data_IF_858740542785
#
_entry.id   IF_858740542785
#
_cell.length_a   1.000
_cell.length_b   1.000
_cell.length_c   1.000
_cell.angle_alpha   90.00
_cell.angle_beta   90.00
_cell.angle_gamma   90.00
#
_symmetry.space_group_name_H-M   'P 1'
#
loop_
_entity.id
_entity.type
_entity.pdbx_description
1 polymer ?
#
# COMPACT_ATOMS: atom_id res chain seq x y z
N UNK A 1 15.74 1.85 23.08
CA UNK A 1 14.83 1.86 22.31
C UNK A 1 13.53 1.21 21.87
N UNK A 2 11.95 1.37 21.87
CA UNK A 2 11.18 0.81 22.83
C UNK A 2 10.10 -0.07 21.30
N UNK A 3 10.28 0.52 20.06
CA UNK A 3 9.79 0.06 19.06
C UNK A 3 10.67 0.63 17.69
N UNK A 4 10.58 -0.36 16.41
CA UNK A 4 11.04 -0.04 15.22
C UNK A 4 9.73 -0.30 14.29
N UNK A 5 9.89 1.00 13.46
CA UNK A 5 8.78 1.15 12.60
C UNK A 5 10.06 1.70 11.46
N UNK A 6 9.97 0.12 10.18
CA UNK A 6 10.75 0.05 9.03
C UNK A 6 10.09 1.00 7.88
N UNK A 7 9.56 1.40 7.46
CA UNK A 7 9.06 1.93 6.14
C UNK A 7 9.70 2.05 4.51
N UNK A 8 11.21 2.50 5.19
CA UNK A 8 12.19 2.68 4.39
C UNK A 8 12.03 1.37 2.95
N UNK A 9 12.24 1.71 1.51
CA UNK A 9 12.53 1.15 0.84
C UNK A 9 12.82 1.80 -0.71
N UNK A 10 13.60 0.61 -1.44
CA UNK A 10 13.37 1.19 -3.26
C UNK A 10 11.66 0.95 -3.54
N UNK A 11 10.89 1.53 -4.15
CA UNK A 11 9.18 1.81 -4.46
C UNK A 11 9.34 2.06 -5.55
N UNK A 12 10.25 2.22 -6.24
CA UNK A 12 9.80 1.98 -7.92
C UNK A 12 9.58 0.93 -8.98
N UNK A 13 8.54 0.50 -9.17
CA UNK A 13 8.21 -0.68 -10.20
C UNK A 13 8.07 -0.89 -11.08
N UNK A 14 9.11 0.21 -11.68
CA UNK A 14 9.89 0.35 -13.07
C UNK A 14 11.49 0.04 -13.32
N UNK A 15 11.69 0.12 -11.83
CA UNK A 15 13.02 -0.57 -11.75
C UNK A 15 13.59 -1.84 -12.39
N UNK A 16 14.25 -1.73 -12.84
CA UNK A 16 14.61 -3.73 -13.13
C UNK A 16 15.88 -3.60 -12.59
N UNK A 17 16.45 -3.00 -12.01
CA UNK A 17 18.09 -3.47 -10.99
C UNK A 17 17.56 -3.90 -10.08
N UNK A 18 17.98 -5.76 -10.35
CA UNK A 18 17.70 -6.49 -8.95
C UNK A 18 18.67 -6.27 -7.91
N UNK A 19 19.59 -6.35 -7.95
CA UNK A 19 20.90 -5.59 -7.20
C UNK A 19 20.44 -4.39 -6.26
N UNK A 20 19.72 -3.27 -7.06
CA UNK A 20 19.45 -2.57 -6.04
C UNK A 20 17.98 -2.52 -5.19
N UNK A 21 17.03 -3.56 -5.49
CA UNK A 21 16.29 -4.34 -4.46
C UNK A 21 16.71 -5.19 -3.24
N UNK A 22 18.17 -6.13 -3.85
CA UNK A 22 18.53 -6.88 -3.08
C UNK A 22 18.58 -6.38 -1.87
N UNK A 23 19.82 -5.40 -1.89
CA UNK A 23 20.70 -4.17 -1.39
C UNK A 23 19.31 -3.49 -0.02
N UNK A 24 18.98 -2.59 -1.15
CA UNK A 24 18.09 -1.45 -0.14
C UNK A 24 16.50 -2.04 0.25
N UNK A 25 15.94 -3.48 -0.07
CA UNK A 25 15.24 -3.78 0.17
C UNK A 25 15.36 -5.10 1.11
N UNK A 26 15.92 -5.92 0.38
CA UNK A 26 15.54 -7.75 0.77
C UNK A 26 16.98 -7.29 2.12
N UNK A 27 18.01 -7.27 2.26
CA UNK A 27 19.20 -7.28 2.82
C UNK A 27 19.47 -6.48 4.04
N UNK A 28 18.60 -5.22 3.79
CA UNK A 28 18.58 -3.63 5.09
C UNK A 28 17.70 -4.28 5.87
N UNK A 29 16.24 -4.98 4.94
CA UNK A 29 15.11 -5.47 6.24
C UNK A 29 15.21 -6.65 6.67
N UNK A 30 16.00 -7.63 6.32
CA UNK A 30 16.67 -8.57 6.93
C UNK A 30 17.58 -8.43 8.40
N UNK A 31 18.40 -7.35 8.00
CA UNK A 31 19.55 -6.90 9.17
C UNK A 31 18.48 -6.44 9.95
N UNK A 32 17.46 -5.22 9.56
CA UNK A 32 16.81 -4.72 10.43
C UNK A 32 16.02 -5.67 11.68
N UNK A 33 15.55 -7.11 11.22
CA UNK A 33 14.87 -7.97 11.96
C UNK A 33 15.59 -8.79 12.66
N UNK A 34 16.97 -8.86 12.09
CA UNK A 34 17.62 -9.55 12.86
C UNK A 34 18.28 -9.06 13.71
N UNK A 35 18.60 -7.40 13.89
CA UNK A 35 18.81 -6.82 15.49
C UNK A 35 17.82 -6.39 15.79
N UNK A 36 16.49 -6.49 15.63
CA UNK A 36 15.00 -6.32 16.65
C UNK A 36 15.19 -7.57 17.42
N UNK A 37 15.56 -8.93 16.71
CA UNK A 37 15.25 -10.22 16.98
C UNK A 37 16.45 -10.15 18.18
N UNK A 38 17.41 -9.77 18.10
CA UNK A 38 18.82 -9.85 19.25
C UNK A 38 19.13 -9.16 20.25
N UNK A 39 18.08 -8.29 20.05
CA UNK A 39 17.76 -6.70 20.98
C UNK A 39 16.66 -6.43 21.69
N UNK A 40 15.98 -7.72 21.28
CA UNK A 40 14.35 -8.13 21.85
C UNK A 40 13.44 -6.74 21.62
N UNK A 41 13.64 -6.13 20.35
CA UNK A 41 12.35 -4.72 19.88
C UNK A 41 11.83 -5.22 19.29
N UNK A 42 9.87 -4.74 19.12
CA UNK A 42 9.21 -5.05 18.04
C UNK A 42 9.44 -4.15 16.88
N UNK A 43 9.26 -5.03 16.13
CA UNK A 43 9.54 -4.52 14.74
C UNK A 43 8.13 -4.11 13.59
N UNK A 44 7.87 -3.13 13.43
CA UNK A 44 6.56 -3.04 12.18
C UNK A 44 7.60 -2.65 10.74
N UNK A 45 7.03 -3.15 9.86
CA UNK A 45 7.85 -3.15 8.38
C UNK A 45 6.62 -3.24 7.44
N UNK A 46 7.53 -2.36 6.67
CA UNK A 46 6.53 -2.34 5.19
C UNK A 46 6.65 -3.27 4.48
N UNK A 47 5.41 -4.67 4.11
CA UNK A 47 5.62 -5.44 3.00
C UNK A 47 4.78 -4.52 1.69
N UNK A 48 4.24 -4.98 0.99
CA UNK A 48 3.20 -4.74 -0.41
C UNK A 48 2.41 -5.70 -1.03
N UNK A 49 1.16 -5.34 -1.15
CA UNK A 49 0.09 -5.64 -2.25
C UNK A 49 0.29 -5.97 -3.50
N UNK A 50 2.10 -5.26 -3.60
CA UNK A 50 2.56 -5.82 -4.97
C UNK A 50 3.13 -7.21 -4.94
N UNK A 51 3.36 -8.09 -3.95
CA UNK A 51 3.43 -9.61 -3.50
C UNK A 51 2.35 -10.36 -4.08
N UNK A 52 1.52 -9.90 -4.08
CA UNK A 52 0.02 -10.96 -4.81
C UNK A 52 0.02 -11.35 -5.98
N UNK A 53 1.15 -10.05 -6.86
CA UNK A 53 1.18 -10.48 -8.19
C UNK A 53 -0.12 -9.97 -9.16
N UNK A 54 -0.98 -10.94 -9.75
CA UNK A 54 -1.98 -10.74 -10.87
C UNK A 54 -3.39 -11.14 -9.85
N UNK A 55 -2.88 -11.34 -8.24
CA UNK A 55 -4.27 -11.72 -7.45
C UNK A 55 -5.13 -13.03 -7.61
N UNK A 56 -4.50 -13.95 -8.65
CA UNK A 56 -4.48 -15.25 -8.65
C UNK A 56 -5.24 -15.97 -6.99
N UNK A 57 -4.33 -16.48 -6.73
CA UNK A 57 -4.40 -16.52 -5.01
C UNK A 57 -5.20 -15.50 -4.32
N UNK A 58 -6.11 -14.51 -4.63
CA UNK A 58 -6.59 -13.84 -3.96
C UNK A 58 -5.88 -12.72 -3.18
N UNK A 59 -6.22 -11.76 -2.28
CA UNK A 59 -5.57 -11.09 -1.51
C UNK A 59 -5.74 -11.48 -0.16
N UNK A 60 -5.32 -12.41 0.43
CA UNK A 60 -5.45 -13.16 1.79
C UNK A 60 -3.66 -13.05 2.25
N UNK A 61 -3.63 -12.54 3.11
CA UNK A 61 -2.41 -11.96 3.90
C UNK A 61 -2.31 -13.85 5.18
N UNK A 62 -2.68 -14.76 4.89
CA UNK A 62 -2.29 -16.11 5.63
C UNK A 62 -0.56 -16.20 4.92
N UNK A 63 -0.21 -16.51 6.11
CA UNK A 63 1.55 -17.00 6.04
C UNK A 63 0.99 -18.16 4.77
N UNK A 64 0.53 -19.02 4.50
CA UNK A 64 0.32 -20.55 3.39
C UNK A 64 0.45 -19.61 2.18
N UNK A 65 0.11 -18.99 1.42
CA UNK A 65 0.26 -18.20 0.25
C UNK A 65 1.21 -17.90 0.26
N UNK A 66 2.21 -17.38 1.29
CA UNK A 66 3.37 -16.45 0.59
C UNK A 66 4.17 -17.08 -0.11
N UNK A 67 4.51 -18.12 0.12
CA UNK A 67 5.24 -19.20 -1.20
C UNK A 67 5.13 -19.26 -2.51
N UNK A 68 3.52 -19.55 -2.65
CA UNK A 68 2.93 -19.70 -3.63
C UNK A 68 2.87 -18.35 -4.29
N UNK A 69 2.99 -16.91 -4.23
CA UNK A 69 2.55 -15.58 -4.70
C UNK A 69 3.66 -15.40 -5.90
N UNK A 70 3.27 -15.27 -6.59
CA UNK A 70 4.04 -14.56 -7.81
C UNK A 70 4.18 -12.78 -8.13
N UNK A 71 5.00 -12.35 -8.01
CA UNK A 71 5.21 -10.59 -8.36
C UNK A 71 4.98 -10.19 -9.46
N UNK A 72 4.75 -9.82 -10.14
CA UNK A 72 4.87 -9.12 -11.25
C UNK A 72 5.98 -8.42 -11.59
N UNK A 73 6.98 -7.82 -10.57
CA UNK A 73 8.01 -7.02 -10.88
C UNK A 73 8.83 -7.07 -10.10
N UNK A 74 10.12 -6.94 -9.74
CA UNK A 74 11.22 -6.80 -8.82
C UNK A 74 11.29 -6.20 -7.63
N UNK A 75 10.13 -5.45 -7.22
CA UNK A 75 9.98 -4.71 -6.41
C UNK A 75 8.73 -5.23 -5.32
N UNK A 76 7.65 -5.67 -6.04
CA UNK A 76 7.09 -7.02 -5.18
C UNK A 76 7.90 -8.27 -4.99
N UNK A 77 8.56 -8.42 -5.77
CA UNK A 77 9.61 -9.84 -5.43
C UNK A 77 10.25 -9.60 -4.04
N UNK A 78 10.74 -8.16 -4.51
CA UNK A 78 11.82 -7.63 -3.08
C UNK A 78 11.05 -8.10 -2.13
N UNK A 79 9.84 -8.09 -1.93
CA UNK A 79 8.93 -7.94 -0.45
C UNK A 79 8.38 -9.14 -0.25
N UNK A 80 8.34 -9.81 -1.02
CA UNK A 80 7.97 -11.31 -1.23
C UNK A 80 8.66 -12.03 -0.43
N UNK A 81 10.56 -12.18 -0.69
CA UNK A 81 11.21 -12.66 -0.56
C UNK A 81 11.34 -12.39 0.86
N UNK A 82 11.40 -10.65 1.42
CA UNK A 82 11.47 -10.51 2.72
C UNK A 82 10.59 -11.39 3.01
N UNK A 83 9.29 -11.29 3.20
CA UNK A 83 8.22 -12.08 3.74
C UNK A 83 8.23 -13.57 3.97
N UNK A 84 8.69 -14.02 2.92
CA UNK A 84 9.36 -15.84 3.45
C UNK A 84 10.36 -15.69 3.54
N UNK A 85 11.21 -14.89 4.04
CA UNK A 85 12.58 -14.98 4.77
C UNK A 85 12.20 -14.69 6.16
N UNK A 86 11.14 -13.97 6.45
CA UNK A 86 11.13 -13.51 7.97
C UNK A 86 10.22 -14.78 8.51
N UNK A 87 9.41 -15.91 8.04
CA UNK A 87 8.58 -16.76 8.11
C UNK A 87 9.26 -17.78 8.64
N UNK A 88 10.78 -17.95 8.44
CA UNK A 88 11.07 -19.19 8.09
C UNK A 88 12.24 -18.62 9.80
N UNK A 89 12.63 -17.41 10.33
CA UNK A 89 13.17 -17.54 11.10
C UNK A 89 13.00 -17.70 12.57
N UNK A 90 13.55 -18.70 13.20
CA UNK A 90 13.40 -19.34 14.56
C UNK A 90 13.89 -18.40 15.29
N UNK A 91 14.36 -17.37 15.23
CA UNK A 91 14.50 -16.32 16.16
C UNK A 91 13.70 -14.78 15.62
N UNK A 92 13.19 -14.49 16.67
CA UNK A 92 12.20 -13.54 16.33
C UNK A 92 12.49 -11.72 17.17
N UNK A 93 12.03 -10.95 17.05
CA UNK A 93 11.37 -9.70 17.81
C UNK A 93 10.19 -10.55 18.58
N UNK A 94 9.94 -10.14 19.73
CA UNK A 94 9.02 -9.85 20.99
C UNK A 94 7.14 -9.35 19.86
N UNK A 95 7.78 -8.91 19.07
CA UNK A 95 6.35 -8.56 18.47
C UNK A 95 6.87 -8.17 16.81
N UNK A 96 6.05 -8.66 15.62
CA UNK A 96 7.00 -8.09 14.60
C UNK A 96 5.25 -8.06 13.69
N UNK A 97 5.21 -7.36 12.87
CA UNK A 97 3.97 -7.06 11.95
C UNK A 97 4.50 -6.53 10.82
N UNK A 98 4.06 -7.13 9.41
CA UNK A 98 4.86 -7.20 7.80
C UNK A 98 3.50 -6.50 7.36
N UNK A 99 3.34 -5.26 7.31
CA UNK A 99 2.01 -4.81 6.76
C UNK A 99 2.26 -4.50 5.01
N UNK A 100 1.31 -5.26 4.31
CA UNK A 100 1.21 -5.15 3.26
C UNK A 100 0.28 -4.32 2.38
N UNK A 101 0.86 -3.14 1.98
CA UNK A 101 -0.20 -1.68 1.88
C UNK A 101 -0.14 -1.86 0.61
N UNK A 102 -1.76 -1.67 0.37
CA UNK A 102 -2.21 -1.55 -0.58
C UNK A 102 -1.90 -0.42 -1.44
N UNK A 103 -3.01 0.85 -2.54
CA UNK A 103 -2.69 1.99 -2.81
C UNK A 103 -2.48 3.20 -1.82
N UNK A 104 -1.50 3.32 -1.37
CA UNK A 104 -1.41 4.08 -0.27
C UNK A 104 -1.30 5.60 -1.13
N UNK A 105 -1.93 6.88 -0.78
CA UNK A 105 -2.22 7.91 -0.91
C UNK A 105 -1.96 9.21 0.11
N UNK A 106 -1.52 10.40 -0.19
CA UNK A 106 -2.03 11.56 1.13
C UNK A 106 -0.72 12.32 1.18
N UNK A 107 -0.76 13.41 1.88
CA UNK A 107 0.16 14.06 1.72
C UNK A 107 1.97 13.48 2.31
N UNK A 108 2.87 14.88 1.70
CA UNK A 108 4.61 14.22 1.62
C UNK A 108 5.23 12.98 0.97
N UNK A 109 4.21 12.96 0.16
CA UNK A 109 4.63 12.17 -1.52
C UNK A 109 4.95 13.07 -2.71
N UNK A 110 5.51 14.13 -2.78
CA UNK A 110 5.52 15.47 -3.69
C UNK A 110 7.18 15.01 -4.46
N UNK A 111 8.21 14.25 -3.29
CA UNK A 111 9.52 13.75 -3.95
C UNK A 111 9.75 12.33 -4.66
N UNK A 112 8.33 11.80 -4.44
CA UNK A 112 8.22 10.04 -5.49
C UNK A 112 8.20 10.25 -7.18
N UNK A 113 7.94 11.74 -7.95
CA UNK A 113 7.87 11.59 -9.18
C UNK A 113 6.82 10.73 -9.61
N UNK A 114 7.46 9.89 -10.64
CA UNK A 114 6.11 9.36 -11.23
C UNK A 114 5.54 7.91 -10.26
N UNK A 115 5.97 8.12 -9.08
CA UNK A 115 5.69 6.96 -8.23
C UNK A 115 4.45 7.90 -7.36
N UNK A 116 4.39 8.57 -7.55
CA UNK A 116 2.85 9.53 -6.73
C UNK A 116 2.02 9.13 -6.84
N UNK A 117 0.87 9.32 -6.10
CA UNK A 117 -0.32 8.67 -5.92
C UNK A 117 -1.15 9.76 -7.15
N UNK A 118 -2.06 8.73 -7.83
CA UNK A 118 -2.80 9.49 -9.24
C UNK A 118 -3.52 10.38 -8.55
N UNK A 119 -3.77 10.65 -7.15
CA UNK A 119 -4.58 11.99 -6.84
C UNK A 119 -3.47 13.28 -7.09
N UNK A 120 -2.27 13.21 -6.39
CA UNK A 120 -1.25 14.19 -6.73
C UNK A 120 -1.02 14.28 -8.42
N UNK A 121 -1.01 13.55 -9.22
CA UNK A 121 -0.79 13.42 -10.67
C UNK A 121 -2.03 14.17 -11.04
N UNK A 122 -3.49 14.00 -10.64
CA UNK A 122 -4.86 14.32 -11.07
C UNK A 122 -4.38 15.63 -10.93
N UNK A 123 -4.17 16.38 -9.47
CA UNK A 123 -4.09 17.59 -9.32
C UNK A 123 -3.35 18.63 -10.31
N UNK A 124 -1.99 17.89 -10.26
CA UNK A 124 -1.31 18.63 -11.35
C UNK A 124 -1.54 18.78 -13.01
N UNK A 125 -2.40 17.61 -13.07
CA UNK A 125 -2.61 17.66 -14.44
C UNK A 125 -4.13 18.56 -14.66
N UNK A 126 -5.00 18.78 -13.27
CA UNK A 126 -6.13 19.85 -13.43
C UNK A 126 -5.40 21.02 -13.41
N UNK A 127 -4.30 21.77 -12.56
CA UNK A 127 -3.55 22.88 -12.83
C UNK A 127 -3.19 23.20 -14.01
N UNK A 128 -2.81 22.74 -14.44
CA UNK A 128 -2.13 22.52 -16.06
C UNK A 128 -2.44 22.68 -17.02
N UNK A 129 -3.78 21.98 -17.19
CA UNK A 129 -4.56 21.77 -18.64
C UNK A 129 -6.15 22.03 -18.46
N UNK A 130 -6.63 21.74 -17.05
CA UNK A 130 -7.98 21.57 -16.74
C UNK A 130 -8.42 20.16 -17.12
N UNK A 131 -7.60 19.29 -17.40
CA UNK A 131 -7.82 17.51 -17.85
C UNK A 131 -7.20 16.97 -17.13
N UNK A 132 -7.71 15.80 -16.91
CA UNK A 132 -7.08 14.51 -16.09
C UNK A 132 -6.72 13.39 -17.38
N UNK A 133 -6.09 12.49 -17.74
CA UNK A 133 -5.82 11.32 -18.36
C UNK A 133 -5.75 9.95 -17.55
N UNK A 134 -6.39 9.16 -17.91
CA UNK A 134 -7.00 7.76 -17.67
C UNK A 134 -7.02 7.05 -18.34
N UNK A 135 -6.74 5.79 -18.05
CA UNK A 135 -6.44 4.52 -19.23
C UNK A 135 -7.69 3.71 -19.57
N UNK A 136 -8.23 3.52 -20.81
CA UNK A 136 -9.04 2.81 -21.67
C UNK A 136 -8.80 1.73 -21.00
N UNK A 137 -10.01 0.69 -21.02
CA UNK A 137 -10.36 -0.26 -20.45
C UNK A 137 -9.39 -1.20 -21.83
N UNK A 138 -8.59 -2.33 -21.67
CA UNK A 138 -8.53 -3.00 -22.94
C UNK A 138 -9.00 -4.72 -22.29
N UNK A 139 -10.01 -4.64 -22.01
CA UNK A 139 -10.88 -5.75 -21.37
C UNK A 139 -12.15 -5.39 -21.38
N UNK A 140 -13.21 -6.63 -21.62
CA UNK A 140 -14.73 -6.38 -21.81
C UNK A 140 -15.47 -5.94 -20.68
N UNK A 141 -14.74 -6.54 -19.64
CA UNK A 141 -15.25 -6.27 -18.53
C UNK A 141 -15.39 -4.99 -17.47
N UNK A 142 -14.30 -4.63 -17.98
CA UNK A 142 -14.39 -2.75 -16.97
C UNK A 142 -14.75 -1.90 -18.31
N UNK A 143 -15.38 -0.96 -18.25
CA UNK A 143 -15.40 0.21 -18.70
C UNK A 143 -13.90 1.39 -18.78
N UNK A 144 -13.56 2.23 -19.55
CA UNK A 144 -12.54 2.90 -19.29
C UNK A 144 -12.75 3.68 -18.26
N UNK A 145 -11.27 4.04 -17.37
CA UNK A 145 -11.35 4.62 -15.94
C UNK A 145 -11.98 3.90 -14.85
N UNK A 146 -12.60 2.47 -15.28
CA UNK A 146 -12.88 1.45 -14.24
C UNK A 146 -12.36 0.69 -13.08
N UNK A 147 -10.76 0.77 -13.65
CA UNK A 147 -10.07 -0.21 -13.22
C UNK A 147 -9.93 -0.26 -11.57
N UNK A 148 -9.77 -1.12 -10.81
CA UNK A 148 -10.74 -1.13 -9.32
C UNK A 148 -8.98 -0.77 -8.50
N UNK A 149 -8.99 -0.15 -7.40
CA UNK A 149 -7.82 -0.46 -6.48
C UNK A 149 -8.19 -0.11 -4.97
N UNK A 150 -7.69 -0.87 -4.28
CA UNK A 150 -7.87 -0.13 -2.80
C UNK A 150 -7.41 0.78 -2.95
N UNK A 151 -7.80 1.73 -1.94
CA UNK A 151 -6.93 3.22 -2.23
C UNK A 151 -6.95 3.29 -0.69
N UNK A 152 -5.69 3.51 -0.01
CA UNK A 152 -6.00 4.04 1.27
C UNK A 152 -5.14 5.20 1.83
N UNK A 153 -5.87 6.24 3.04
CA UNK A 153 -5.52 7.51 3.39
C UNK A 153 -3.71 6.62 4.17
N UNK A 154 -3.17 7.52 3.64
CA UNK A 154 -1.49 7.52 5.03
C UNK A 154 -2.06 8.02 6.16
N UNK A 155 -3.09 8.68 6.25
CA UNK A 155 -3.28 9.15 8.04
C UNK A 155 -4.16 7.44 8.86
N UNK A 156 -4.77 6.75 7.92
CA UNK A 156 -4.95 5.73 8.17
C UNK A 156 -3.93 4.22 8.62
N UNK A 157 -2.82 4.20 7.89
CA UNK A 157 -1.66 3.46 7.64
C UNK A 157 -0.89 4.33 9.19
N UNK A 158 -1.18 5.84 9.63
CA UNK A 158 -0.31 5.82 10.90
C UNK A 158 -1.16 5.57 12.02
N UNK A 159 -2.88 5.31 12.01
CA UNK A 159 -3.52 5.18 12.83
C UNK A 159 -3.25 3.71 13.36
N UNK A 160 -3.06 2.49 12.09
CA UNK A 160 -3.44 1.03 12.03
C UNK A 160 -1.66 1.14 12.69
N UNK A 161 -0.43 1.46 12.73
CA UNK A 161 1.02 1.43 13.05
C UNK A 161 0.65 2.06 15.05
N UNK A 162 0.47 2.72 15.34
CA UNK A 162 -0.17 3.64 16.51
C UNK A 162 -0.85 2.18 17.12
N UNK A 163 -1.99 1.90 16.88
CA UNK A 163 -2.87 0.77 17.45
C UNK A 163 -2.09 -0.61 17.47
N UNK A 164 -1.39 -0.75 16.49
CA UNK A 164 -0.43 -2.42 17.06
C UNK A 164 0.74 -1.81 18.19
N UNK A 165 1.01 -0.36 18.13
CA UNK A 165 2.51 -0.46 19.46
C UNK A 165 1.75 -0.23 20.51
N UNK A 166 0.32 0.27 20.72
CA UNK A 166 -0.50 0.26 22.00
C UNK A 166 -0.55 -0.66 21.91
N UNK A 167 -1.13 -1.68 21.60
CA UNK A 167 -1.72 -3.33 21.79
C UNK A 167 -0.68 -3.90 22.20
N UNK A 168 0.70 -3.89 21.59
CA UNK A 168 1.65 -4.62 22.18
C UNK A 168 2.17 -4.41 23.28
N UNK A 169 1.82 -2.84 23.88
CA UNK A 169 2.57 -2.19 25.09
C UNK A 169 1.69 -2.68 25.98
N UNK A 170 0.29 -2.82 26.01
CA UNK A 170 -0.96 -3.07 26.71
C UNK A 170 -1.08 -4.67 27.34
N UNK A 171 0.32 -4.94 28.53
CA UNK A 171 0.80 -5.97 29.38
C UNK A 171 -0.76 -6.43 30.08
N UNK A 172 -1.64 -5.56 30.58
CA UNK A 172 -2.95 -5.89 31.58
C UNK A 172 -3.89 -6.50 30.56
N UNK A 173 -4.00 -6.01 29.47
CA UNK A 173 -5.42 -6.86 28.72
C UNK A 173 -4.49 -8.08 27.47
N UNK A 174 -4.37 -9.06 28.03
CA UNK A 174 -3.47 -10.15 27.61
C UNK A 174 -3.79 -10.39 25.85
N UNK A 175 -5.36 -10.75 26.33
CA UNK A 175 -6.48 -11.08 25.26
C UNK A 175 -6.48 -10.25 24.14
N UNK A 176 -6.14 -9.16 24.00
CA UNK A 176 -6.26 -8.24 22.96
C UNK A 176 -4.93 -7.85 22.40
N UNK A 177 -3.81 -8.47 22.66
CA UNK A 177 -2.65 -8.87 22.03
C UNK A 177 -2.69 -9.25 20.53
N UNK A 178 -1.82 -7.74 19.64
CA UNK A 178 -2.29 -8.52 18.02
C UNK A 178 -0.56 -9.18 17.81
N UNK A 179 -1.49 -10.55 17.07
CA UNK A 179 -0.51 -11.81 16.94
C UNK A 179 0.94 -11.36 15.95
N UNK A 180 2.18 -11.27 15.89
CA UNK A 180 3.08 -11.09 14.97
C UNK A 180 2.59 -12.09 13.56
N UNK A 181 3.08 -11.52 12.54
CA UNK A 181 2.84 -11.84 11.29
C UNK A 181 2.31 -11.22 10.18
N UNK A 182 1.98 -11.32 9.00
CA UNK A 182 1.70 -10.32 7.81
C UNK A 182 0.11 -9.78 8.30
N UNK A 183 0.08 -8.63 7.83
CA UNK A 183 -1.56 -8.09 7.49
C UNK A 183 -1.25 -6.90 6.50
N UNK A 184 -2.59 -7.70 5.90
CA UNK A 184 -3.13 -6.49 4.68
C UNK A 184 -3.47 -5.13 5.69
N UNK A 185 -3.21 -4.47 4.68
CA UNK A 185 -3.39 -2.77 4.95
C UNK A 185 -3.70 -1.81 3.83
N UNK A 186 -4.93 -2.05 3.80
CA UNK A 186 -6.32 -1.38 2.68
C UNK A 186 -7.03 -0.84 3.26
N UNK A 187 -8.30 -0.85 2.26
CA UNK A 187 -9.70 -0.12 2.80
C UNK A 187 -10.72 -1.52 2.93
N UNK A 188 -10.29 -2.40 1.90
CA UNK A 188 -11.18 -3.98 1.98
C UNK A 188 -12.50 -2.99 1.25
N UNK A 189 -12.24 -2.03 0.63
CA UNK A 189 -13.20 -1.31 -0.48
C UNK A 189 -12.81 -0.78 -1.92
N UNK A 190 -12.78 -1.72 -2.68
CA UNK A 190 -11.97 -1.22 -3.91
C UNK A 190 -12.65 -0.13 -4.93
N UNK A 191 -12.18 1.13 -4.93
CA UNK A 191 -12.62 1.99 -5.94
C UNK A 191 -11.68 2.42 -6.86
N UNK A 192 -12.74 3.12 -8.36
CA UNK A 192 -12.28 3.00 -10.09
C UNK A 192 -11.43 4.49 -9.69
N UNK A 193 -10.19 4.42 -10.65
CA UNK A 193 -9.53 5.38 -11.19
C UNK A 193 -10.50 6.81 -11.43
N UNK A 194 -11.57 6.44 -11.40
CA UNK A 194 -12.63 7.35 -12.59
C UNK A 194 -13.20 8.03 -11.08
N UNK A 195 -13.35 7.29 -10.18
CA UNK A 195 -13.95 7.87 -9.08
C UNK A 195 -12.82 8.78 -8.22
N UNK A 196 -11.70 8.14 -8.16
CA UNK A 196 -10.55 9.13 -7.53
C UNK A 196 -10.11 10.44 -8.34
N UNK A 197 -10.11 9.79 -9.75
CA UNK A 197 -9.86 11.44 -10.25
C UNK A 197 -11.19 12.95 -10.57
N UNK A 198 -12.86 12.30 -10.10
CA UNK A 198 -14.05 13.03 -9.95
C UNK A 198 -14.03 13.32 -8.37
N UNK A 199 -13.19 13.30 -7.67
CA UNK A 199 -13.60 13.63 -6.45
C UNK A 199 -12.27 14.50 -6.43
N UNK A 200 -10.84 13.77 -6.95
CA UNK A 200 -10.12 15.24 -6.85
C UNK A 200 -10.34 16.52 -7.55
N UNK A 201 -11.23 16.66 -9.14
CA UNK A 201 -11.71 17.77 -9.50
C UNK A 201 -12.88 18.42 -8.33
N UNK A 202 -13.60 17.54 -7.61
CA UNK A 202 -14.74 17.96 -6.81
C UNK A 202 -13.70 18.63 -5.53
N UNK A 203 -13.01 18.08 -5.12
CA UNK A 203 -12.46 18.77 -4.13
C UNK A 203 -11.57 20.12 -4.23
N UNK A 204 -11.19 20.01 -5.67
CA UNK A 204 -10.28 21.79 -6.44
C UNK A 204 -11.76 22.24 -6.89
N UNK A 205 -12.84 22.23 -6.39
CA UNK A 205 -14.17 23.10 -7.06
C UNK A 205 -14.46 23.22 -8.68
N UNK A 206 -13.79 22.37 -9.06
CA UNK A 206 -13.95 22.10 -10.65
C UNK A 206 -14.77 20.95 -11.26
N UNK A 207 -15.40 21.44 -12.72
CA UNK A 207 -15.90 20.06 -13.43
C UNK A 207 -15.08 18.79 -13.36
N UNK A 208 -15.60 17.81 -13.95
CA UNK A 208 -15.23 16.70 -13.68
C UNK A 208 -14.72 16.67 -15.47
N UNK A 209 -13.50 16.91 -15.99
CA UNK A 209 -12.84 16.31 -17.07
C UNK A 209 -12.31 16.04 -17.27
N UNK A 210 -12.30 14.65 -17.63
CA UNK A 210 -11.55 13.30 -18.13
C UNK A 210 -11.44 12.80 -19.39
N UNK A 211 -10.04 12.71 -19.96
CA UNK A 211 -9.65 11.86 -21.39
C UNK A 211 -9.15 11.00 -21.08
N UNK A 212 -9.76 9.81 -21.98
CA UNK A 212 -9.36 8.21 -22.28
C UNK A 212 -8.11 8.22 -23.19
N UNK A 213 -6.77 7.78 -22.29
CA UNK A 213 -5.95 7.21 -23.42
C UNK A 213 -5.55 5.81 -23.15
N UNK A 214 -4.86 5.39 -24.51
CA UNK A 214 -4.54 3.96 -24.92
C UNK A 214 -3.41 3.52 -23.30
N UNK A 215 -3.64 2.32 -22.51
CA UNK A 215 -2.45 2.10 -21.78
C UNK A 215 -1.38 1.50 -22.79
N UNK A 216 0.00 1.97 -22.22
CA UNK A 216 1.11 1.93 -23.16
C UNK A 216 1.39 0.42 -23.19
N UNK A 217 2.14 0.19 -24.57
CA UNK A 217 1.87 -1.48 -24.96
C UNK A 217 2.87 -2.22 -23.71
N UNK A 218 3.69 -1.96 -23.16
CA UNK A 218 5.18 -1.82 -22.37
C UNK A 218 4.53 -2.78 -21.51
N UNK A 219 3.47 -1.96 -20.46
CA UNK A 219 3.01 -2.72 -19.54
C UNK A 219 1.61 -3.10 -19.36
N UNK A 220 0.89 -3.10 -20.69
CA UNK A 220 -0.54 -3.52 -20.93
C UNK A 220 -0.79 -5.13 -20.19
N UNK A 221 -0.02 -5.83 -20.86
CA UNK A 221 -0.31 -7.22 -20.53
C UNK A 221 0.26 -7.52 -18.61
N UNK A 222 0.55 -7.10 -18.38
CA UNK A 222 1.19 -6.75 -17.02
C UNK A 222 -0.27 -5.79 -15.91
N UNK A 223 -0.69 -5.52 -16.72
CA UNK A 223 -1.79 -4.34 -15.75
C UNK A 223 -3.01 -4.51 -15.15
N UNK A 224 -2.57 -4.31 -13.49
CA UNK A 224 -3.34 -5.30 -12.68
C UNK A 224 -5.26 -4.23 -13.13
N UNK A 225 -5.93 -5.10 -12.70
CA UNK A 225 -7.46 -4.54 -13.18
C UNK A 225 -8.24 -4.51 -12.30
N UNK A 226 -7.78 -5.04 -11.17
CA UNK A 226 -8.47 -5.01 -9.64
C UNK A 226 -7.75 -5.84 -8.25
N UNK A 227 -7.76 -4.85 -7.36
CA UNK A 227 -6.87 -4.71 -5.99
C UNK A 227 -7.95 -4.91 -4.76
N UNK A 228 -8.56 -5.71 -3.99
CA UNK A 228 -8.99 -5.06 -2.89
C UNK A 228 -8.11 -6.28 -1.46
N UNK A 229 -8.53 -5.11 -0.49
CA UNK A 229 -7.69 -6.10 0.45
C UNK A 229 -8.82 -6.62 1.54
N UNK A 230 -8.61 -7.94 1.80
CA UNK A 230 -9.26 -8.55 2.40
C UNK A 230 -8.87 -8.75 4.23
N UNK A 231 -9.49 -7.78 5.02
CA UNK A 231 -9.08 -6.74 6.10
C UNK A 231 -9.23 -7.64 7.23
N UNK A 232 -9.98 -9.02 7.06
CA UNK A 232 -10.50 -9.93 8.18
C UNK A 232 -9.69 -10.05 9.54
N UNK A 233 -8.17 -10.41 9.20
CA UNK A 233 -7.30 -10.55 10.24
C UNK A 233 -6.93 -9.12 10.90
N UNK A 234 -7.23 -7.96 10.31
CA UNK A 234 -6.99 -6.94 10.96
C UNK A 234 -7.99 -6.57 11.65
N UNK A 235 -9.01 -6.89 11.48
CA UNK A 235 -10.15 -6.74 12.30
C UNK A 235 -10.80 -7.51 12.97
N UNK A 236 -10.24 -9.07 12.95
CA UNK A 236 -9.98 -9.90 14.20
C UNK A 236 -8.82 -9.81 15.24
N UNK A 237 -8.07 -8.89 14.66
CA UNK A 237 -7.11 -8.66 15.67
C UNK A 237 -7.17 -7.57 16.65
N UNK A 238 -8.40 -7.14 16.19
CA UNK A 238 -9.34 -5.87 17.31
C UNK A 238 -9.35 -4.51 16.65
N UNK A 239 -8.71 -4.12 15.75
CA UNK A 239 -8.98 -2.68 15.11
C UNK A 239 -10.25 -2.53 14.30
N UNK A 240 -10.76 -1.75 15.01
CA UNK A 240 -11.93 -1.91 14.86
C UNK A 240 -12.30 -0.14 14.34
N UNK A 241 -11.49 0.25 14.24
CA UNK A 241 -11.87 2.28 13.80
C UNK A 241 -12.41 2.17 12.00
N UNK A 242 -12.65 2.62 11.94
CA UNK A 242 -13.37 2.75 10.14
C UNK A 242 -12.41 3.75 9.55
N UNK A 243 -11.61 3.14 8.40
CA UNK A 243 -11.51 4.09 7.42
C UNK A 243 -11.37 5.31 6.78
N UNK A 244 -11.13 5.94 6.38
CA UNK A 244 -11.07 7.29 5.79
C UNK A 244 -11.66 6.92 4.41
N UNK A 245 -12.73 7.46 4.24
CA UNK A 245 -13.37 7.28 2.56
C UNK A 245 -12.93 7.63 1.34
N UNK A 246 -12.45 7.53 0.32
CA UNK A 246 -12.00 7.54 -0.94
C UNK A 246 -12.23 9.16 -0.94
N UNK A 247 -13.77 9.78 -0.64
CA UNK A 247 -14.02 11.12 -0.53
C UNK A 247 -13.32 12.24 0.44
N UNK A 248 -13.55 11.62 1.57
CA UNK A 248 -12.97 12.59 3.01
C UNK A 248 -11.72 12.84 2.77
N UNK A 249 -10.43 11.29 2.46
CA UNK A 249 -9.19 12.02 2.36
C UNK A 249 -8.60 12.70 0.91
N UNK A 250 -9.58 12.23 -0.12
CA UNK A 250 -8.90 12.80 -1.25
C UNK A 250 -9.43 14.73 -1.35
N UNK A 251 -10.51 14.42 -0.37
CA UNK A 251 -10.90 15.98 0.13
C UNK A 251 -9.81 16.68 1.21
N UNK A 252 -9.47 16.27 1.86
CA UNK A 252 -8.74 16.30 3.09
C UNK A 252 -7.23 16.61 2.42
N UNK A 253 -6.61 15.82 1.61
CA UNK A 253 -5.62 15.48 0.71
C UNK A 253 -5.04 17.11 -0.26
N UNK A 254 -6.18 17.24 -0.90
CA UNK A 254 -6.57 18.80 -2.00
C UNK A 254 -6.69 19.35 -1.12
N UNK A 255 -7.74 19.48 -0.38
CA UNK A 255 -7.77 21.26 -0.10
C UNK A 255 -6.56 21.60 1.40
N UNK A 256 -5.95 20.94 2.18
CA UNK A 256 -5.51 21.33 3.35
C UNK A 256 -3.69 20.95 3.39
N UNK A 257 -3.60 20.69 1.76
CA UNK A 257 -1.87 20.00 1.75
C UNK A 257 -1.91 20.53 0.18
N UNK A 258 -2.66 20.23 -1.03
CA UNK A 258 -1.74 20.30 -2.31
C UNK A 258 -2.42 21.65 -2.65
N UNK A 259 -3.37 22.19 -2.20
CA UNK A 259 -3.96 23.86 -2.63
C UNK A 259 -3.22 24.94 -1.72
N UNK A 260 -2.50 24.59 -0.34
CA UNK A 260 -1.91 25.39 0.26
C UNK A 260 -0.61 25.35 0.43
N UNK A 261 0.16 24.43 -0.74
CA UNK A 261 1.60 24.62 -1.24
C UNK A 261 1.34 25.33 -2.68
#
# INVERSE_FOLDING_TARGET
>A
MTFVVHLGARTDTTDFDWNVFQKLNVDYTEMMFTLCAEYQIPLVYASSAATYGNGELGYDDSHEVVEKLQPLNPYGRSKNEVDKWILKQTKQPPFWAGLKFFNVYGPNEYHKGRMASVIFHSFNQINATGKVKLFRSHRPDFKDGQQLRDFIYVKDIASVICFMIERHRDTETPRHQVKSGLYNLGTGKARSFYDLAANTFKAMGRDVNIEFIDIPEDIRDKYQYFTEANMTKLREAGYDKEFTSLEDGVADYVKNYLMRN
#
